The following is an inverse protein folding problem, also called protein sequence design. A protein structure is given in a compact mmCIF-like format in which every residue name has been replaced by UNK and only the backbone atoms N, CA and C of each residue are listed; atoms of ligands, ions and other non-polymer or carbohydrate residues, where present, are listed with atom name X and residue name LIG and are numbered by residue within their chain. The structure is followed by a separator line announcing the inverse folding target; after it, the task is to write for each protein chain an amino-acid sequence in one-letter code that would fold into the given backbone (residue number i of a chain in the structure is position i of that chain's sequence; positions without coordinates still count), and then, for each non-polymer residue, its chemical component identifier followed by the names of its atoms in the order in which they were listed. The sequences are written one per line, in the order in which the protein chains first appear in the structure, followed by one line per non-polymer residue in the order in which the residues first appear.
data_IF_748420423864
#
_entry.id   IF_748420423864
#
_cell.length_a   1.000
_cell.length_b   1.000
_cell.length_c   1.000
_cell.angle_alpha   90.00
_cell.angle_beta   90.00
_cell.angle_gamma   90.00
#
_symmetry.space_group_name_H-M   'P 1'
#
loop_
_entity.id
_entity.type
_entity.pdbx_description
1 polymer ?
#
# COMPACT_ATOMS: atom_id res chain seq x y z
N UNK A 1 -1.68 -6.88 16.50
CA UNK A 1 -2.58 -6.70 15.32
C UNK A 1 -3.89 -7.17 15.61
N UNK A 2 -4.63 -5.83 14.56
CA UNK A 2 -6.26 -5.27 14.43
C UNK A 2 -6.52 -6.63 13.76
N UNK A 3 -7.91 -7.07 14.05
CA UNK A 3 -9.01 -7.85 12.79
C UNK A 3 -9.66 -7.23 12.03
N UNK A 4 -10.21 -8.23 11.39
CA UNK A 4 -11.38 -7.50 10.32
C UNK A 4 -12.99 -6.39 11.21
N UNK A 5 -13.04 -7.58 12.46
CA UNK A 5 -14.04 -6.98 13.26
C UNK A 5 -13.50 -5.74 14.03
N UNK A 6 -12.60 -5.58 14.48
CA UNK A 6 -12.13 -4.65 15.07
C UNK A 6 -11.78 -3.10 13.99
N UNK A 7 -11.64 -3.38 13.11
CA UNK A 7 -11.64 -2.13 11.83
C UNK A 7 -13.15 -1.87 11.78
N UNK A 8 -14.05 -2.60 11.40
CA UNK A 8 -15.58 -2.44 12.18
C UNK A 8 -16.25 -1.76 13.00
N UNK A 9 -15.18 -2.54 14.46
CA UNK A 9 -15.67 -1.55 15.22
C UNK A 9 -15.24 -0.30 15.59
N UNK A 10 -14.14 0.09 15.02
CA UNK A 10 -13.65 1.59 14.36
C UNK A 10 -14.90 2.46 13.68
N UNK A 11 -14.87 1.94 12.76
CA UNK A 11 -16.16 2.40 11.81
C UNK A 11 -17.52 2.83 13.26
N UNK A 12 -18.18 2.01 13.26
CA UNK A 12 -18.98 1.95 14.37
C UNK A 12 -19.03 3.00 15.84
N UNK A 13 -17.96 3.33 16.07
CA UNK A 13 -17.36 3.61 17.43
C UNK A 13 -16.55 5.28 16.60
N UNK A 14 -16.56 5.90 14.90
CA UNK A 14 -16.28 6.21 14.50
C UNK A 14 -15.08 6.89 14.75
N UNK A 15 -14.39 6.47 15.58
CA UNK A 15 -12.72 5.94 14.84
C UNK A 15 -11.81 5.77 13.84
N UNK A 16 -11.29 7.03 13.37
CA UNK A 16 -10.81 6.92 11.90
C UNK A 16 -9.44 6.02 11.98
N UNK A 17 -9.47 5.16 10.59
CA UNK A 17 -8.64 4.44 10.31
C UNK A 17 -7.31 4.91 9.43
N UNK A 18 -6.17 4.70 10.33
CA UNK A 18 -5.05 5.08 9.16
C UNK A 18 -4.50 4.02 8.29
N UNK A 19 -4.07 4.07 7.50
CA UNK A 19 -3.89 3.18 6.75
C UNK A 19 -2.24 3.76 5.70
N UNK A 20 -1.15 3.64 5.56
CA UNK A 20 0.09 3.67 4.66
C UNK A 20 0.64 2.54 3.86
N UNK A 21 1.16 3.03 2.65
CA UNK A 21 1.36 2.25 2.34
C UNK A 21 2.82 1.48 2.71
N UNK A 22 3.28 0.39 2.47
CA UNK A 22 5.10 0.21 2.79
C UNK A 22 5.35 -1.19 1.70
N UNK A 23 6.67 -1.48 1.44
CA UNK A 23 7.20 -1.68 0.18
C UNK A 23 8.60 -3.27 1.02
N UNK A 24 8.56 -2.87 1.84
CA UNK A 24 9.72 -3.40 2.13
C UNK A 24 10.22 -3.56 3.50
N UNK A 25 10.76 -3.92 4.26
CA UNK A 25 11.12 -4.30 5.53
C UNK A 25 11.35 -3.38 6.59
N UNK A 26 11.82 -2.18 6.14
CA UNK A 26 12.16 -0.74 6.98
C UNK A 26 11.71 -0.07 7.31
N UNK A 27 10.30 0.18 5.65
CA UNK A 27 9.34 1.07 5.88
C UNK A 27 8.31 0.47 6.55
N UNK A 28 8.13 -0.88 6.79
CA UNK A 28 7.28 -1.59 7.25
C UNK A 28 7.77 -1.62 8.79
N UNK A 29 8.73 -1.21 9.42
CA UNK A 29 8.91 -1.09 10.40
C UNK A 29 8.47 0.22 11.14
N UNK A 30 8.98 0.65 10.29
CA UNK A 30 8.39 2.62 10.67
C UNK A 30 6.93 2.40 10.69
N UNK A 31 6.35 2.27 9.82
CA UNK A 31 4.64 2.11 9.85
C UNK A 31 4.44 1.26 10.87
N UNK A 32 4.52 0.46 11.77
CA UNK A 32 4.52 -0.60 12.34
C UNK A 32 4.71 0.35 13.81
N UNK A 33 5.66 0.81 13.90
CA UNK A 33 6.15 1.52 15.54
C UNK A 33 5.51 3.00 15.59
N UNK A 34 5.15 3.38 14.27
CA UNK A 34 4.46 4.70 14.27
C UNK A 34 2.37 4.18 14.78
N UNK A 35 2.76 3.21 14.77
CA UNK A 35 1.00 3.23 15.79
C UNK A 35 -0.12 2.72 14.37
N UNK A 36 0.63 3.14 13.11
CA UNK A 36 -0.56 2.79 11.96
C UNK A 36 -1.81 1.75 11.80
N UNK A 37 -2.99 1.73 11.90
CA UNK A 37 -3.59 0.78 11.74
C UNK A 37 -3.46 -0.50 10.56
N UNK A 38 -3.15 -0.11 9.47
CA UNK A 38 -3.28 -0.86 8.78
C UNK A 38 -2.04 -0.49 7.29
N UNK A 39 -1.24 -1.56 6.97
CA UNK A 39 -0.31 -1.28 5.59
C UNK A 39 -1.03 -1.85 4.27
N UNK A 40 -0.58 -1.27 3.32
CA UNK A 40 -1.14 -1.87 2.47
C UNK A 40 0.18 -1.53 1.32
N UNK A 41 0.44 -3.04 1.01
CA UNK A 41 1.54 -3.49 -0.19
C UNK A 41 1.00 -3.22 -1.80
N UNK A 42 0.75 -1.93 -2.01
CA UNK A 42 0.19 -1.19 -2.92
C UNK A 42 1.09 -1.48 -4.13
N UNK A 43 0.66 -1.61 -5.65
CA UNK A 43 1.38 -1.98 -6.65
C UNK A 43 1.56 -0.45 -7.23
N UNK A 44 1.54 0.39 -6.59
CA UNK A 44 2.10 1.61 -6.77
C UNK A 44 3.77 1.26 -6.39
N UNK A 45 3.68 0.07 -5.58
CA UNK A 45 5.62 0.01 -5.99
C UNK A 45 6.07 0.18 -6.87
N UNK A 46 5.85 -0.49 -7.83
CA UNK A 46 6.16 -0.20 -9.59
C UNK A 46 6.29 1.06 -9.98
N UNK A 47 5.64 2.35 -9.49
CA UNK A 47 6.26 3.48 -9.97
C UNK A 47 7.39 4.12 -8.83
N UNK A 48 6.94 3.53 -7.56
CA UNK A 48 7.77 4.31 -6.46
C UNK A 48 8.78 3.67 -5.84
N UNK A 49 9.17 2.36 -6.27
CA UNK A 49 9.91 1.60 -5.60
C UNK A 49 10.97 0.91 -6.94
N UNK A 50 10.28 0.52 -7.99
CA UNK A 50 10.66 -0.23 -9.23
C UNK A 50 11.09 0.94 -10.23
N UNK A 51 10.74 2.15 -10.15
CA UNK A 51 10.86 2.99 -11.61
C UNK A 51 9.92 2.90 -12.45
N UNK A 52 9.13 2.17 -12.90
CA UNK A 52 8.10 2.00 -13.94
C UNK A 52 7.30 3.17 -13.96
N UNK A 53 6.92 3.42 -15.57
CA UNK A 53 6.09 4.28 -15.94
C UNK A 53 4.07 4.13 -15.18
N UNK A 54 4.13 2.75 -14.71
CA UNK A 54 3.16 2.25 -14.40
C UNK A 54 2.61 0.96 -13.87
N UNK A 55 1.90 1.05 -12.83
CA UNK A 55 1.55 -0.48 -12.09
C UNK A 55 1.39 -1.47 -13.17
N UNK A 56 1.02 -1.43 -13.90
CA UNK A 56 0.27 -2.67 -15.20
C UNK A 56 1.91 -3.30 -15.06
N UNK A 57 3.15 -2.85 -14.98
CA UNK A 57 3.85 -3.66 -15.06
C UNK A 57 4.59 -4.68 -13.80
N UNK A 58 3.43 -4.26 -12.54
CA UNK A 58 3.90 -5.43 -11.22
C UNK A 58 3.64 -6.37 -11.77
N UNK A 59 4.13 -7.61 -11.19
CA UNK A 59 3.56 -9.05 -11.66
C UNK A 59 3.23 -9.45 -10.27
N UNK A 60 2.49 -10.76 -10.17
CA UNK A 60 1.96 -11.22 -9.40
C UNK A 60 3.67 -11.65 -7.97
N UNK A 61 4.59 -11.82 -8.99
CA UNK A 61 6.01 -12.14 -8.43
C UNK A 61 6.23 -11.24 -7.81
N UNK A 62 5.94 -9.89 -7.96
CA UNK A 62 6.48 -8.73 -6.95
C UNK A 62 5.96 -8.43 -5.94
N UNK A 63 4.88 -8.54 -5.89
CA UNK A 63 3.58 -8.68 -5.10
C UNK A 63 4.00 -9.59 -3.52
N UNK A 64 4.25 -10.75 -4.30
CA UNK A 64 4.57 -11.60 -3.10
C UNK A 64 6.38 -11.36 -2.94
N UNK A 65 6.89 -11.05 -3.23
CA UNK A 65 8.51 -10.39 -2.86
C UNK A 65 8.42 -9.58 -1.74
N UNK A 66 7.45 -8.37 -2.27
CA UNK A 66 7.85 -6.85 -1.49
C UNK A 66 6.57 -7.54 0.02
N UNK A 67 5.21 -8.11 -0.43
CA UNK A 67 4.64 -8.43 0.90
C UNK A 67 4.73 -9.68 2.09
N UNK A 68 5.76 -10.19 1.04
CA UNK A 68 6.97 -10.99 1.99
C UNK A 68 8.00 -10.44 3.23
N UNK A 69 8.25 -9.15 2.91
CA UNK A 69 9.28 -8.42 3.13
C UNK A 69 8.82 -7.49 4.04
N UNK A 70 7.61 -7.07 3.97
CA UNK A 70 6.74 -6.15 4.48
C UNK A 70 6.04 -6.38 6.21
N UNK A 71 5.69 -8.03 5.80
CA UNK A 71 5.28 -8.95 6.66
C UNK A 71 6.08 -9.29 7.59
N UNK A 72 7.26 -9.27 7.43
CA UNK A 72 8.73 -9.76 8.60
C UNK A 72 8.78 -8.75 9.26
N UNK A 73 8.88 -7.59 8.56
CA UNK A 73 8.88 -5.82 8.86
C UNK A 73 7.77 -5.47 9.68
N UNK A 74 6.34 -6.29 10.10
CA UNK A 74 5.06 -5.52 10.50
C UNK A 74 4.19 -6.86 11.10
N UNK A 75 4.61 -7.41 12.44
CA UNK A 75 4.15 -8.31 12.14
C UNK A 75 3.02 -8.41 13.12
N UNK A 76 2.45 -7.35 13.50
CA UNK A 76 1.64 -6.75 14.49
C UNK A 76 0.60 -5.92 13.71
N UNK A 77 0.82 -5.49 12.57
CA UNK A 77 -0.25 -4.47 11.98
C UNK A 77 -0.73 -5.35 10.70
N UNK A 78 -2.37 -5.04 10.78
CA UNK A 78 -3.44 -5.63 9.51
C UNK A 78 -2.82 -5.05 8.24
N UNK A 79 -2.37 -6.03 7.50
CA UNK A 79 -1.34 -5.93 6.33
C UNK A 79 -2.71 -6.51 5.29
N UNK A 80 -2.36 -5.68 4.02
CA UNK A 80 -3.16 -6.08 2.87
C UNK A 80 -2.07 -5.90 1.72
N UNK A 81 -2.68 -7.37 0.72
CA UNK A 81 -1.33 -6.78 -0.26
C UNK A 81 -2.33 -7.01 -1.42
N UNK A 82 -2.24 -6.24 -2.55
CA UNK A 82 -2.55 -6.08 -4.18
C UNK A 82 -2.55 -7.12 -5.01
N UNK A 83 -3.56 -7.73 -5.79
CA UNK A 83 -3.88 -8.55 -6.64
C UNK A 83 -3.27 -7.23 -7.79
N UNK A 84 -1.96 -7.56 -8.58
CA UNK A 84 -1.72 -6.76 -9.74
C UNK A 84 -2.60 -6.98 -10.79
N UNK A 85 -2.53 -5.86 -11.99
CA UNK A 85 -3.73 -6.32 -12.89
C UNK A 85 -3.18 -7.52 -13.57
N UNK A 86 -4.21 -8.46 -13.90
CA UNK A 86 -4.20 -9.74 -14.48
C UNK A 86 -4.44 -10.95 -13.73
N UNK A 87 -3.77 -10.56 -12.30
CA UNK A 87 -4.12 -11.44 -11.19
C UNK A 87 -5.65 -11.52 -10.94
N UNK A 88 -6.51 -10.90 -11.83
CA UNK A 88 -8.13 -11.25 -11.06
C UNK A 88 -8.70 -10.67 -12.73
N UNK A 89 -9.73 -11.23 -12.96
CA UNK A 89 -10.39 -10.84 -14.03
C UNK A 89 -10.48 -11.52 -15.39
N UNK A 90 -9.43 -12.52 -15.24
CA UNK A 90 -8.98 -13.74 -16.83
C UNK A 90 -10.15 -14.57 -16.45
N UNK A 91 -9.92 -15.54 -15.87
CA UNK A 91 -11.11 -16.78 -15.26
C UNK A 91 -10.70 -17.34 -13.51
N UNK A 92 -12.12 -17.33 -13.39
CA UNK A 92 -12.41 -17.57 -11.99
C UNK A 92 -11.28 -18.30 -11.10
N UNK A 93 -11.07 -19.42 -12.07
CA UNK A 93 -10.32 -20.37 -11.06
C UNK A 93 -8.44 -20.06 -11.21
N UNK A 94 -8.43 -19.14 -11.93
CA UNK A 94 -7.45 -18.55 -11.96
C UNK A 94 -6.85 -17.48 -11.10
N UNK A 95 -7.88 -16.70 -10.72
CA UNK A 95 -8.31 -15.55 -10.09
C UNK A 95 -8.28 -16.06 -8.68
N UNK A 96 -8.93 -17.38 -8.20
CA UNK A 96 -8.73 -17.50 -7.29
C UNK A 96 -7.26 -18.67 -6.61
N UNK A 97 -6.40 -18.97 -7.88
CA UNK A 97 -5.59 -19.49 -7.47
C UNK A 97 -4.42 -18.34 -7.36
N UNK A 98 -4.43 -17.54 -7.76
CA UNK A 98 -3.52 -16.47 -7.82
C UNK A 98 -3.99 -15.69 -6.58
N UNK A 99 -5.08 -15.18 -6.13
CA UNK A 99 -5.51 -14.68 -4.49
C UNK A 99 -5.05 -15.72 -3.42
N UNK A 100 -5.08 -17.34 -3.79
CA UNK A 100 -5.03 -18.24 -2.52
C UNK A 100 -3.39 -18.55 -2.43
N UNK A 101 -2.58 -18.11 -3.66
CA UNK A 101 -0.92 -18.03 -3.43
C UNK A 101 -0.90 -16.33 -2.97
N UNK A 102 -0.86 -15.21 -3.05
CA UNK A 102 -0.77 -13.95 -3.05
C UNK A 102 -0.87 -14.70 -1.27
N UNK A 103 -2.05 -14.55 -1.02
CA UNK A 103 -2.40 -14.90 0.86
C UNK A 103 -1.85 -15.60 1.88
N UNK A 104 -1.31 -16.89 0.77
CA UNK A 104 -0.72 -17.97 1.63
C UNK A 104 1.13 -17.60 1.98
N UNK A 105 1.45 -17.07 0.60
CA UNK A 105 2.52 -16.85 0.87
C UNK A 105 3.28 -15.73 1.36
N UNK A 106 2.32 -14.72 1.50
CA UNK A 106 2.85 -13.42 2.06
C UNK A 106 2.02 -13.09 3.44
N UNK A 107 1.58 -14.56 4.09
CA UNK A 107 0.60 -14.16 4.87
C UNK A 107 0.01 -12.73 5.43
N UNK A 108 -0.35 -12.44 4.58
CA UNK A 108 -1.50 -10.63 4.74
C UNK A 108 -3.02 -11.47 5.22
N UNK A 109 -3.41 -10.46 5.85
CA UNK A 109 -4.36 -10.08 6.48
C UNK A 109 -5.58 -10.08 5.59
N UNK A 110 -5.55 -9.82 4.56
CA UNK A 110 -6.34 -9.10 3.09
C UNK A 110 -5.35 -9.05 2.13
N UNK A 111 -6.03 -9.51 0.83
CA UNK A 111 -5.94 -9.21 -0.28
C UNK A 111 -6.42 -8.05 -0.85
N UNK A 112 -6.62 -7.03 -1.51
CA UNK A 112 -6.99 -5.97 -2.40
C UNK A 112 -7.09 -6.36 -3.87
N UNK A 113 -8.43 -5.62 -4.45
CA UNK A 113 -8.72 -5.77 -5.98
C UNK A 113 -9.56 -5.14 -6.44
N UNK A 114 -8.87 -4.55 -7.53
CA UNK A 114 -9.74 -3.01 -8.13
C UNK A 114 -10.84 -3.04 -9.20
N UNK A 115 -11.84 -2.50 -9.25
CA UNK A 115 -12.62 -2.59 -9.92
C UNK A 115 -14.36 -3.18 -9.65
N UNK A 116 -15.66 -2.79 -9.81
CA UNK A 116 -16.78 -3.34 -9.70
C UNK A 116 -17.01 -4.32 -10.37
N UNK A 117 -16.18 -4.83 -11.58
CA UNK A 117 -16.31 -6.17 -11.97
C UNK A 117 -15.74 -7.24 -11.44
N UNK A 118 -15.03 -6.82 -10.36
CA UNK A 118 -14.54 -8.12 -10.01
C UNK A 118 -16.06 -8.74 -8.83
N UNK A 119 -16.95 -8.25 -8.39
CA UNK A 119 -17.64 -8.50 -7.60
C UNK A 119 -17.91 -10.13 -7.43
N UNK A 120 -17.66 -10.70 -8.08
CA UNK A 120 -18.20 -12.14 -8.54
C UNK A 120 -16.68 -13.48 -8.03
N UNK A 121 -15.64 -12.27 -8.06
CA UNK A 121 -14.33 -13.26 -7.52
C UNK A 121 -14.31 -12.70 -6.05
N UNK A 122 -15.26 -11.40 -5.75
CA UNK A 122 -14.62 -11.38 -3.70
C UNK A 122 -15.79 -11.97 -3.51
N UNK A 123 -16.80 -12.69 -4.00
CA UNK A 123 -17.81 -13.80 -3.63
C UNK A 123 -17.01 -14.94 -3.31
N UNK A 124 -16.51 -15.11 -3.96
CA UNK A 124 -15.59 -16.50 -4.43
C UNK A 124 -14.69 -16.72 -2.84
N UNK A 125 -13.67 -15.84 -3.35
CA UNK A 125 -12.86 -15.73 -2.54
C UNK A 125 -12.72 -15.52 -1.01
N UNK A 126 -13.75 -15.05 -0.49
CA UNK A 126 -14.66 -14.73 0.78
C UNK A 126 -14.93 -15.87 1.52
N UNK A 127 -15.65 -16.35 0.34
CA UNK A 127 -16.45 -18.07 0.63
C UNK A 127 -15.52 -19.23 1.00
N UNK A 128 -14.12 -19.01 0.41
CA UNK A 128 -13.31 -19.80 0.93
C UNK A 128 -11.78 -19.08 2.12
N UNK A 129 -12.76 -18.15 2.32
CA UNK A 129 -11.47 -17.54 3.65
C UNK A 129 -10.87 -16.76 3.36
N UNK A 130 -11.20 -15.71 2.33
CA UNK A 130 -9.72 -15.08 1.91
C UNK A 130 -10.13 -13.46 2.45
N UNK A 131 -10.21 -12.35 2.98
CA UNK A 131 -10.80 -11.49 3.23
C UNK A 131 -10.25 -10.30 1.81
N UNK A 132 -10.82 -9.92 1.40
CA UNK A 132 -10.89 -8.98 0.02
C UNK A 132 -11.26 -7.98 0.52
N UNK A 133 -10.33 -6.91 0.19
CA UNK A 133 -10.58 -4.78 0.11
C UNK A 133 -10.96 -4.55 -1.42
N UNK A 134 -11.84 -4.25 -1.60
CA UNK A 134 -12.39 -3.69 -2.66
C UNK A 134 -11.74 -2.64 -3.02
N UNK A 135 -11.43 -2.20 -4.47
CA UNK A 135 -11.23 -0.74 -4.62
C UNK A 135 -12.33 -0.07 -5.74
N UNK A 136 -12.70 1.22 -5.92
CA UNK A 136 -13.32 1.60 -6.49
C UNK A 136 -13.52 3.18 -6.71
N UNK A 137 -14.01 3.92 -7.38
CA UNK A 137 -13.21 5.13 -8.03
C UNK A 137 -12.18 4.95 -9.30
N UNK A 138 -11.38 5.78 -8.85
CA UNK A 138 -9.83 5.80 -10.00
C UNK A 138 -9.22 3.88 -9.82
N UNK A 139 -9.35 3.51 -10.41
CA UNK A 139 -8.46 2.37 -10.20
C UNK A 139 -6.89 2.45 -11.27
N UNK A 140 -5.96 2.37 -10.76
CA UNK A 140 -4.61 2.34 -11.32
C UNK A 140 -4.27 1.98 -12.55
N UNK A 141 -5.07 0.64 -12.40
CA UNK A 141 -4.61 -0.64 -12.77
C UNK A 141 -5.52 -0.49 -14.56
N UNK A 142 -6.69 0.66 -14.17
CA UNK A 142 -7.46 0.57 -15.15
C UNK A 142 -7.50 1.88 -16.47
N UNK A 143 -6.13 2.82 -15.80
CA UNK A 143 -5.70 3.86 -15.81
C UNK A 143 -5.95 4.14 -17.78
N UNK A 144 -5.03 3.22 -18.30
CA UNK A 144 -4.63 3.24 -19.64
C UNK A 144 -6.37 3.33 -20.51
N UNK A 145 -7.57 2.99 -19.66
CA UNK A 145 -8.79 2.76 -20.29
C UNK A 145 -9.52 4.17 -20.10
N UNK A 146 -9.52 4.12 -18.74
CA UNK A 146 -10.29 5.69 -17.96
C UNK A 146 -9.64 6.86 -17.92
N UNK A 147 -8.40 6.69 -18.00
CA UNK A 147 -7.79 8.03 -17.97
C UNK A 147 -7.50 8.40 -16.08
N UNK A 148 -6.47 9.62 -15.93
CA UNK A 148 -6.43 10.00 -15.11
C UNK A 148 -7.35 11.10 -14.69
N UNK A 149 -8.34 10.94 -14.13
CA UNK A 149 -9.98 11.41 -13.83
C UNK A 149 -10.59 11.47 -12.57
N UNK A 150 -11.24 12.29 -12.11
CA UNK A 150 -12.15 12.53 -10.92
C UNK A 150 -13.36 11.23 -11.18
N UNK A 151 -13.51 10.33 -10.83
CA UNK A 151 -14.74 9.55 -11.00
C UNK A 151 -15.64 9.82 -10.42
N UNK A 152 -17.29 9.31 -10.62
CA UNK A 152 -18.27 9.57 -9.97
C UNK A 152 -18.38 11.10 -10.28
N UNK A 153 -18.27 11.65 -11.15
CA UNK A 153 -18.28 13.48 -11.30
C UNK A 153 -19.66 13.86 -11.96
N UNK A 154 -20.26 12.68 -12.70
CA UNK A 154 -21.54 12.84 -13.04
C UNK A 154 -22.98 12.29 -12.33
N UNK A 155 -24.05 12.83 -12.23
CA UNK A 155 -25.39 12.06 -11.45
C UNK A 155 -24.94 10.99 -11.27
N UNK A 156 -25.49 10.07 -13.19
CA UNK A 156 -25.43 8.57 -13.47
C UNK A 156 -23.78 7.77 -12.89
N UNK A 157 -22.88 8.62 -12.67
CA UNK A 157 -21.45 7.83 -12.36
C UNK A 157 -21.52 7.34 -10.92
N UNK A 158 -21.97 8.68 -10.37
CA UNK A 158 -22.01 8.75 -8.95
C UNK A 158 -23.09 7.62 -8.20
N UNK A 159 -24.09 7.42 -8.93
CA UNK A 159 -25.54 6.90 -8.34
C UNK A 159 -24.84 5.56 -8.76
N UNK A 160 -24.01 5.18 -9.96
CA UNK A 160 -23.79 3.80 -10.26
C UNK A 160 -22.28 3.21 -9.06
N UNK A 161 -21.64 4.38 -9.23
CA UNK A 161 -20.63 3.99 -7.81
C UNK A 161 -21.15 3.74 -6.45
N UNK A 162 -22.45 4.28 -6.29
CA UNK A 162 -22.92 3.90 -4.91
C UNK A 162 -23.52 2.17 -5.42
N UNK A 163 -24.46 2.13 -6.34
CA UNK A 163 -24.92 0.74 -6.39
C UNK A 163 -23.85 -0.04 -6.04
N UNK A 164 -22.07 0.27 -7.09
CA UNK A 164 -20.98 -1.00 -6.83
C UNK A 164 -20.52 -0.69 -5.37
N UNK A 165 -20.28 0.11 -4.81
CA UNK A 165 -20.06 -0.32 -3.54
C UNK A 165 -20.95 -0.92 -2.48
N UNK A 166 -22.35 -0.58 -3.06
CA UNK A 166 -23.30 -1.71 -1.96
C UNK A 166 -23.09 -3.48 -2.40
N UNK A 167 -22.47 -3.65 -3.98
CA UNK A 167 -22.32 -4.82 -4.64
C UNK A 167 -21.07 -5.66 -3.71
N UNK A 168 -20.24 -4.63 -4.08
CA UNK A 168 -18.75 -4.95 -3.28
C UNK A 168 -18.76 -5.75 -1.84
N UNK A 169 -19.85 -4.83 -0.88
CA UNK A 169 -20.04 -5.40 0.28
C UNK A 169 -20.95 -6.45 0.55
N UNK A 170 -21.72 -6.43 -0.33
CA UNK A 170 -22.55 -7.62 -0.37
C UNK A 170 -21.94 -8.54 -1.14
N UNK A 171 -20.63 -8.68 -1.75
CA UNK A 171 -20.16 -9.98 -2.16
C UNK A 171 -19.46 -10.27 -0.89
N UNK A 172 -18.86 -9.53 0.42
CA UNK A 172 -18.36 -9.90 1.40
C UNK A 172 -17.17 -9.31 1.34
N UNK A 173 -17.18 -8.29 0.73
CA UNK A 173 -15.79 -7.09 0.64
C UNK A 173 -15.45 -6.88 2.24
N UNK A 174 -14.19 -7.11 2.69
CA UNK A 174 -14.17 -6.68 4.26
C UNK A 174 -13.98 -4.97 4.46
N UNK A 175 -13.60 -4.46 3.42
CA UNK A 175 -13.26 -2.67 3.59
C UNK A 175 -13.24 -2.62 1.99
N UNK A 176 -13.16 -0.51 1.93
CA UNK A 176 -13.23 -0.18 0.63
C UNK A 176 -12.52 1.00 0.36
N UNK A 177 -11.61 0.57 -0.15
CA UNK A 177 -10.98 1.68 -0.98
C UNK A 177 -11.39 2.72 -1.83
N UNK A 178 -12.04 3.57 -1.77
CA UNK A 178 -12.17 4.87 -2.61
C UNK A 178 -11.00 6.20 -2.55
N UNK A 179 -11.12 5.68 -4.45
CA UNK A 179 -10.04 7.09 -4.90
C UNK A 179 -10.61 7.72 -5.78
N UNK A 180 -9.93 9.18 -5.69
CA UNK A 180 -9.80 10.35 -6.60
C UNK A 180 -11.75 10.53 -6.82
N UNK A 181 -12.90 10.78 -6.02
CA UNK A 181 -13.93 10.87 -5.90
C UNK A 181 -14.71 12.23 -5.34
N UNK A 182 -15.46 12.63 -5.64
CA UNK A 182 -16.14 13.80 -4.77
C UNK A 182 -16.10 13.33 -3.26
N UNK A 183 -16.06 14.69 -2.65
CA UNK A 183 -15.97 14.53 -1.00
C UNK A 183 -17.22 14.37 -0.57
N UNK A 184 -18.32 14.28 -1.01
CA UNK A 184 -19.68 14.50 -0.61
C UNK A 184 -20.15 12.88 -1.18
N UNK A 185 -19.97 12.52 -2.36
CA UNK A 185 -20.08 11.44 -2.41
C UNK A 185 -19.44 10.47 -1.81
N UNK A 186 -18.30 10.18 -1.67
CA UNK A 186 -17.44 9.51 -0.83
C UNK A 186 -18.11 9.34 1.20
N UNK A 187 -18.12 10.62 1.69
CA UNK A 187 -19.31 10.70 2.98
C UNK A 187 -20.58 9.50 2.34
N UNK A 188 -21.18 9.90 1.59
CA UNK A 188 -22.36 8.79 1.36
C UNK A 188 -22.36 7.56 1.15
N UNK A 189 -21.49 7.40 0.50
CA UNK A 189 -20.83 5.96 0.28
C UNK A 189 -20.70 5.20 1.46
N UNK A 190 -19.41 6.10 2.52
CA UNK A 190 -19.21 5.55 3.56
C UNK A 190 -20.54 5.38 4.89
N UNK A 191 -21.16 6.64 4.86
CA UNK A 191 -22.38 6.43 5.82
C UNK A 191 -23.66 5.02 5.55
N UNK A 192 -23.84 4.85 4.66
CA UNK A 192 -24.13 3.38 3.68
C UNK A 192 -23.83 2.46 4.25
N UNK A 193 -22.21 2.09 3.99
CA UNK A 193 -21.92 0.82 3.97
C UNK A 193 -21.66 0.31 5.57
N UNK A 194 -21.68 -0.91 6.05
CA UNK A 194 -21.26 -1.51 7.48
C UNK A 194 -19.95 -1.60 7.60
N UNK A 195 -19.19 -2.20 6.16
CA UNK A 195 -17.80 -2.52 6.29
C UNK A 195 -16.90 -1.04 6.50
N UNK A 196 -15.75 -0.95 6.39
CA UNK A 196 -14.50 0.37 6.93
C UNK A 196 -14.85 0.75 4.97
N UNK A 197 -14.86 2.20 4.97
CA UNK A 197 -13.97 2.75 3.69
C UNK A 197 -12.95 3.85 3.81
N UNK A 198 -12.34 3.17 3.47
CA UNK A 198 -10.55 4.52 3.09
C UNK A 198 -10.77 5.22 2.19
N UNK A 199 -10.55 6.29 2.42
CA UNK A 199 -10.18 7.30 1.09
C UNK A 199 -8.92 7.94 0.64
N UNK A 200 -8.63 7.91 -0.49
CA UNK A 200 -7.58 8.67 -1.11
C UNK A 200 -8.00 9.97 -2.22
N UNK A 201 -7.69 10.63 -1.89
CA UNK A 201 -8.42 11.87 -2.60
C UNK A 201 -9.71 12.12 -3.11
N UNK A 202 -10.21 11.69 -1.78
CA UNK A 202 -12.23 11.74 -1.92
C UNK A 202 -12.43 12.41 -0.08
N UNK A 203 -11.64 13.14 0.00
CA UNK A 203 -12.01 13.38 1.27
C UNK A 203 -12.18 13.15 2.70
N UNK A 204 -12.12 13.99 3.51
CA UNK A 204 -12.37 13.87 4.79
C UNK A 204 -13.69 12.70 5.73
N UNK A 205 -14.76 12.44 4.53
CA UNK A 205 -16.24 11.70 5.12
C UNK A 205 -15.98 10.65 4.68
N UNK A 206 -14.83 9.76 4.62
CA UNK A 206 -14.31 8.30 5.04
C UNK A 206 -14.30 7.61 6.58
N UNK A 207 -14.23 6.56 6.68
CA UNK A 207 -13.98 6.00 8.13
C UNK A 207 -12.38 6.09 8.29
N UNK A 208 -11.44 6.08 6.95
CA UNK A 208 -10.25 5.94 7.05
C UNK A 208 -9.73 7.22 5.63
N UNK A 209 -8.29 7.24 5.48
CA UNK A 209 -7.48 7.43 5.08
C UNK A 209 -5.94 6.51 4.41
N UNK A 210 -5.81 6.72 3.29
CA UNK A 210 -4.60 6.11 3.11
C UNK A 210 -4.02 7.44 2.29
N UNK A 211 -2.45 6.99 2.29
CA UNK A 211 -1.32 7.62 1.58
C UNK A 211 -0.67 6.58 1.02
N UNK A 212 0.45 6.97 0.04
CA UNK A 212 1.57 6.26 -0.46
C UNK A 212 3.01 6.81 0.44
N UNK A 213 3.25 5.94 1.25
CA UNK A 213 4.81 6.36 2.06
C UNK A 213 5.45 7.31 1.26
N UNK A 214 6.18 7.17 -0.09
CA UNK A 214 7.25 7.79 -0.35
C UNK A 214 6.45 9.41 -0.72
N UNK A 215 4.97 9.51 -0.84
CA UNK A 215 4.78 10.67 -1.31
C UNK A 215 4.53 11.49 -0.16
N UNK A 216 4.31 10.86 0.76
CA UNK A 216 3.81 11.81 2.12
C UNK A 216 5.27 11.93 3.18
N UNK A 217 6.16 11.18 2.71
CA UNK A 217 7.70 11.46 3.12
C UNK A 217 8.19 11.96 2.54
N UNK A 218 8.25 12.33 1.63
CA UNK A 218 9.25 13.12 0.24
C UNK A 218 10.34 12.15 -0.26
N UNK A 219 10.11 10.85 -0.47
CA UNK A 219 11.08 10.12 -0.26
C UNK A 219 11.64 9.78 -2.29
N UNK A 220 12.37 10.20 -2.17
CA UNK A 220 12.24 9.77 -4.38
C UNK A 220 11.30 10.13 -4.88
N UNK A 221 10.02 11.02 -5.01
CA UNK A 221 9.00 11.41 -5.72
C UNK A 221 9.50 12.48 -6.85
N UNK A 222 9.09 12.87 -7.58
CA UNK A 222 9.55 13.96 -8.56
C UNK A 222 8.29 14.53 -9.09
N UNK A 223 6.82 13.84 -8.95
CA UNK A 223 5.28 14.23 -9.09
C UNK A 223 4.50 14.56 -7.97
N UNK A 224 3.87 15.01 -6.85
CA UNK A 224 2.78 15.38 -6.10
C UNK A 224 1.61 15.30 -6.49
N UNK A 225 0.76 14.63 -5.86
CA UNK A 225 -0.99 14.62 -6.41
C UNK A 225 -1.40 15.62 -5.86
N UNK A 226 -2.46 16.12 -5.83
CA UNK A 226 -3.10 17.46 -5.11
C UNK A 226 -3.56 17.14 -3.88
N UNK A 227 -3.92 15.71 -3.66
CA UNK A 227 -4.66 15.68 -2.45
C UNK A 227 -3.36 14.81 -1.02
N UNK A 228 -2.07 15.10 -1.97
CA UNK A 228 -1.28 14.47 -1.20
C UNK A 228 -0.50 15.51 0.28
N UNK A 229 -0.59 15.08 1.51
CA UNK A 229 0.15 16.42 1.96
C UNK A 229 1.61 15.48 2.84
N UNK A 230 2.39 16.28 2.42
CA UNK A 230 3.98 15.67 2.61
C UNK A 230 3.97 15.57 4.50
N UNK A 231 4.64 15.63 5.00
CA UNK A 231 4.29 15.18 6.62
C UNK A 231 5.74 15.13 7.22
N UNK A 232 6.92 15.17 6.29
CA UNK A 232 8.30 14.78 6.42
C UNK A 232 9.27 14.95 5.21
N UNK A 233 10.56 15.33 5.12
CA UNK A 233 11.01 15.23 4.10
C UNK A 233 12.50 14.21 3.84
N UNK A 234 12.40 13.14 3.03
CA UNK A 234 13.47 12.29 3.50
C UNK A 234 14.05 12.13 2.73
N UNK A 235 14.18 13.68 1.54
CA UNK A 235 15.62 13.85 0.28
C UNK A 235 16.81 14.36 1.13
N UNK A 236 16.82 14.58 2.02
CA UNK A 236 17.81 15.05 3.28
C UNK A 236 19.15 13.78 2.94
N UNK A 237 18.68 12.62 2.76
CA UNK A 237 19.38 11.62 2.24
C UNK A 237 20.43 12.12 1.18
N UNK A 238 20.10 12.70 0.39
CA UNK A 238 20.79 13.29 -0.50
C UNK A 238 22.15 13.89 -0.15
N UNK A 239 21.75 14.95 0.87
CA UNK A 239 23.09 15.53 1.45
C UNK A 239 23.86 14.74 2.50
N UNK A 240 23.33 13.70 3.20
CA UNK A 240 24.30 12.56 3.87
C UNK A 240 24.76 11.84 2.81
N UNK A 241 24.55 11.70 2.10
CA UNK A 241 25.69 10.74 0.98
C UNK A 241 26.83 11.69 0.35
N UNK A 242 26.60 13.23 0.35
CA UNK A 242 27.12 14.25 -0.75
C UNK A 242 28.60 13.96 0.46
N UNK A 243 27.75 14.05 1.65
CA UNK A 243 28.72 14.06 3.11
C UNK A 243 29.62 12.86 3.30
N UNK A 244 29.29 11.92 3.04
CA UNK A 244 29.95 10.75 2.76
C UNK A 244 31.26 10.40 1.70
N UNK A 245 30.13 11.03 0.32
CA UNK A 245 31.71 11.01 -0.76
C UNK A 245 32.56 11.62 -0.24
N UNK A 246 32.06 13.03 0.79
CA UNK A 246 33.44 14.08 0.91
C UNK A 246 34.12 13.67 1.69
N UNK A 247 33.61 12.59 2.68
CA UNK A 247 34.29 12.28 3.97
C UNK A 247 35.69 11.20 3.22
N UNK A 248 35.21 10.68 2.53
CA UNK A 248 36.01 9.35 2.24
C UNK A 248 36.94 9.93 0.68
N UNK A 249 36.85 11.33 0.24
CA UNK A 249 37.63 11.48 -0.84
C UNK A 249 38.82 12.07 0.01
N UNK A 250 38.23 13.17 1.15
CA UNK A 250 39.30 13.49 1.85
C UNK A 250 40.20 12.88 2.92
N UNK A 251 39.77 11.62 3.26
CA UNK A 251 40.28 10.74 4.50
C UNK A 251 39.70 11.11 5.40
N UNK A 252 38.84 11.76 5.88
CA UNK A 252 38.22 12.08 7.05
C UNK A 252 37.46 10.46 7.73
N UNK A 253 36.81 10.13 6.44
CA UNK A 253 35.88 8.44 6.53
C UNK A 253 37.10 7.46 6.66
N UNK A 254 37.48 6.45 6.65
CA UNK A 254 36.76 6.30 8.51
C UNK A 254 37.61 6.62 9.21
N UNK A 255 37.42 7.21 10.43
CA UNK A 255 38.20 7.76 11.60
C UNK A 255 38.17 6.24 12.62
N UNK A 256 39.00 6.88 13.51
CA UNK A 256 40.06 5.92 14.26
C UNK A 256 38.57 5.60 15.29
N UNK A 257 37.56 5.51 15.32
CA UNK A 257 36.24 5.65 15.48
C UNK A 257 35.80 3.98 15.00
N UNK A 258 35.95 4.43 13.83
CA UNK A 258 34.90 3.49 13.03
C UNK A 258 36.18 2.42 12.10
N UNK A 259 37.28 2.25 12.70
CA UNK A 259 38.18 1.42 12.75
C UNK A 259 38.66 0.31 13.54
N UNK A 260 38.48 -0.70 12.86
CA UNK A 260 39.14 -1.95 13.83
C UNK A 260 40.76 -2.07 14.41
N UNK A 261 40.69 -1.99 15.65
CA UNK A 261 41.97 -1.06 16.02
C UNK A 261 43.38 -2.89 16.39
N UNK A 262 42.72 -3.90 15.84
CA UNK A 262 43.72 -4.93 16.07
C UNK A 262 44.76 -4.92 14.30
N UNK A 263 46.43 -4.48 15.16
CA UNK A 263 47.37 -4.45 14.23
C UNK A 263 47.68 -6.32 13.88
N UNK A 264 47.12 -6.89 12.73
CA UNK A 264 47.65 -8.23 12.68
C UNK A 264 49.44 -8.22 12.05
N UNK A 265 49.81 -7.66 10.89
CA UNK A 265 50.91 -7.34 10.33
C UNK A 265 52.49 -7.34 11.12
N UNK A 266 52.45 -7.10 12.70
CA UNK A 266 53.62 -7.21 13.56
C UNK A 266 53.33 -8.76 13.76
N UNK A 267 52.35 -9.42 13.63
CA UNK A 267 52.30 -11.30 13.92
C UNK A 267 53.03 -11.91 12.79
N UNK A 268 52.92 -11.17 11.39
CA UNK A 268 53.04 -11.69 10.09
C UNK A 268 54.38 -11.71 9.72
N UNK A 269 55.34 -10.39 10.26
CA UNK A 269 56.38 -10.01 9.78
C UNK A 269 57.48 -10.36 10.98
N UNK A 270 56.69 -11.03 12.08
CA UNK A 270 58.05 -11.61 12.81
C UNK A 270 57.94 -13.40 12.62
N UNK A 271 57.62 -13.56 11.63
CA UNK A 271 57.52 -15.66 11.00
C UNK A 271 58.70 -15.17 10.13
N UNK A 272 59.63 -14.09 9.66
CA UNK A 272 60.60 -14.41 8.66
C UNK A 272 61.54 -14.23 9.73
#
# INVERSE_FOLDING_TARGET
MKTVSQLIDMKQKQTKISMVTAYDFPSAKQVEAAGIDMILVGDSLGMTVLGYESTVQVTLADMIHHGRAVRRGAPNTFVVVDMPIGAVGISMTQDLNHALKLYQETNANAIKAEGAHITPFIEKATAIGIPVVAHLGLTPQSVGVMGYKLQGATKEAAEQLILDAKNVEQAGAVALVLEAIPNDLAEEISKHLTIPVIGIGAGKGTDGQVLVYHDMLNYGVEHKAKFVKQFSDFSVGVDGLKQYDQEVKSGAFPSEEYTYKKKIMNEVNNND
#
